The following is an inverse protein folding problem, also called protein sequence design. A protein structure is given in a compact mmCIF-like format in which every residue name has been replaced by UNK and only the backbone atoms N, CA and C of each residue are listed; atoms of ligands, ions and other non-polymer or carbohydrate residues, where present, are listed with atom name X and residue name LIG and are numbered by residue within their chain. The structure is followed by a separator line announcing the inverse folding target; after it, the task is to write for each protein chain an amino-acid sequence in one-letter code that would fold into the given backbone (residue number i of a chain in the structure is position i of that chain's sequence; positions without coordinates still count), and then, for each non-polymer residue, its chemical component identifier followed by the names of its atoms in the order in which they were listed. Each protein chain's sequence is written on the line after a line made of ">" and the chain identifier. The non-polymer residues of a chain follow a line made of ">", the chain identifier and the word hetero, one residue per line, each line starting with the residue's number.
data_IF_891492376457
#
_entry.id   IF_891492376457
#
_cell.length_a   1.000
_cell.length_b   1.000
_cell.length_c   1.000
_cell.angle_alpha   90.00
_cell.angle_beta   90.00
_cell.angle_gamma   90.00
#
_symmetry.space_group_name_H-M   'P 1'
#
loop_
_entity.id
_entity.type
_entity.pdbx_description
1 polymer ?
#
# COMPACT_ATOMS: atom_id res chain seq x y z
N UNK A 1 -17.49 29.87 -102.31
CA UNK A 1 -18.10 29.95 -100.67
C UNK A 1 -17.92 28.27 -100.27
N UNK A 2 -18.03 27.61 -100.88
CA UNK A 2 -18.53 25.97 -100.82
C UNK A 2 -16.95 25.49 -99.57
N UNK A 3 -15.60 26.25 -99.45
CA UNK A 3 -14.67 25.55 -98.74
C UNK A 3 -14.59 25.81 -97.11
N UNK A 4 -15.45 27.69 -97.05
CA UNK A 4 -15.52 28.04 -95.59
C UNK A 4 -16.65 27.72 -94.75
N UNK A 5 -17.88 26.96 -95.70
CA UNK A 5 -18.75 26.04 -95.09
C UNK A 5 -18.17 24.70 -94.44
N UNK A 6 -17.41 24.00 -94.90
CA UNK A 6 -16.31 22.90 -94.70
C UNK A 6 -15.57 22.81 -93.28
N UNK A 7 -14.71 24.18 -93.45
CA UNK A 7 -14.14 24.30 -92.11
C UNK A 7 -14.95 24.89 -91.14
N UNK A 8 -15.75 25.00 -90.73
CA UNK A 8 -16.95 25.54 -89.96
C UNK A 8 -17.87 24.34 -89.48
N UNK A 9 -18.16 23.26 -89.99
CA UNK A 9 -18.73 21.70 -90.09
C UNK A 9 -17.83 21.08 -89.55
N UNK A 10 -15.74 21.11 -89.85
CA UNK A 10 -15.13 20.18 -89.21
C UNK A 10 -14.99 21.09 -87.78
N UNK A 11 -14.47 22.12 -87.46
CA UNK A 11 -14.77 23.23 -86.08
C UNK A 11 -15.42 22.09 -85.65
N UNK A 12 -17.10 22.20 -85.87
CA UNK A 12 -18.07 22.09 -85.05
C UNK A 12 -17.88 20.94 -84.42
N UNK A 13 -17.74 19.80 -85.35
CA UNK A 13 -17.80 18.22 -85.05
C UNK A 13 -16.54 17.99 -84.00
N UNK A 14 -14.77 18.68 -84.46
CA UNK A 14 -14.01 18.39 -83.57
C UNK A 14 -13.89 18.96 -82.05
N UNK A 15 -15.00 20.21 -82.16
CA UNK A 15 -15.37 20.89 -80.73
C UNK A 15 -16.56 19.88 -79.89
N UNK A 16 -17.78 19.21 -80.87
CA UNK A 16 -18.70 18.45 -80.40
C UNK A 16 -17.83 16.98 -79.45
N UNK A 17 -16.71 16.84 -80.14
CA UNK A 17 -15.70 15.12 -80.16
C UNK A 17 -15.04 15.16 -78.89
N UNK A 18 -14.81 16.69 -78.88
CA UNK A 18 -14.23 17.14 -77.38
C UNK A 18 -15.26 17.19 -76.17
N UNK A 19 -16.11 17.67 -76.14
CA UNK A 19 -17.19 18.14 -75.17
C UNK A 19 -17.29 16.63 -74.67
N UNK A 20 -17.62 15.64 -75.99
CA UNK A 20 -18.11 14.31 -75.38
C UNK A 20 -17.00 14.05 -74.74
N UNK A 21 -15.95 13.87 -74.92
CA UNK A 21 -14.76 12.72 -74.20
C UNK A 21 -15.17 13.23 -72.90
N UNK A 22 -15.35 14.56 -71.90
CA UNK A 22 -15.28 14.87 -70.87
C UNK A 22 -16.23 14.69 -70.06
N UNK A 23 -17.58 14.23 -70.65
CA UNK A 23 -18.90 13.31 -70.53
C UNK A 23 -19.24 11.97 -69.97
N UNK A 24 -18.00 11.28 -70.42
CA UNK A 24 -17.74 10.21 -69.68
C UNK A 24 -16.53 10.03 -68.59
N UNK A 25 -17.41 10.37 -67.33
CA UNK A 25 -16.17 10.07 -66.34
C UNK A 25 -17.50 8.54 -65.92
N UNK A 26 -17.16 7.83 -66.16
CA UNK A 26 -17.47 6.24 -65.46
C UNK A 26 -17.01 6.69 -64.17
N UNK A 27 -17.57 7.69 -63.12
CA UNK A 27 -17.51 7.67 -61.75
C UNK A 27 -18.00 6.84 -60.98
N UNK A 28 -16.98 5.29 -61.76
CA UNK A 28 -16.97 4.35 -60.55
C UNK A 28 -16.36 4.44 -59.09
N UNK A 29 -17.45 5.12 -58.43
CA UNK A 29 -17.04 5.40 -56.91
C UNK A 29 -16.60 3.69 -56.36
N UNK A 30 -15.76 3.52 -56.17
CA UNK A 30 -15.50 2.12 -55.12
C UNK A 30 -16.03 2.90 -53.99
N UNK A 31 -16.64 1.99 -53.11
CA UNK A 31 -16.66 2.35 -51.92
C UNK A 31 -15.87 1.87 -51.33
N UNK A 32 -15.23 2.66 -50.29
CA UNK A 32 -14.47 2.47 -48.87
C UNK A 32 -14.54 0.94 -48.36
N UNK A 33 -13.68 -0.07 -48.27
CA UNK A 33 -13.88 -1.39 -47.66
C UNK A 33 -13.44 -1.52 -46.05
N UNK A 34 -12.77 -0.37 -46.06
CA UNK A 34 -12.37 0.56 -44.56
C UNK A 34 -13.46 0.12 -43.67
N UNK A 35 -13.32 -0.69 -42.32
CA UNK A 35 -13.88 -0.86 -40.93
C UNK A 35 -13.48 -0.17 -40.10
N UNK A 36 -12.37 -0.09 -39.93
CA UNK A 36 -11.72 0.22 -39.14
C UNK A 36 -12.08 1.51 -38.10
N UNK A 37 -11.87 1.59 -36.58
CA UNK A 37 -12.22 2.17 -35.48
C UNK A 37 -10.98 3.41 -35.67
N UNK A 38 -11.00 4.33 -35.33
CA UNK A 38 -9.98 5.50 -35.37
C UNK A 38 -9.39 5.91 -34.19
N UNK A 39 -10.77 6.34 -33.03
CA UNK A 39 -10.81 7.24 -31.66
C UNK A 39 -12.48 6.30 -31.24
N UNK A 40 -11.70 6.49 -29.70
CA UNK A 40 -13.06 5.95 -28.87
C UNK A 40 -12.68 6.89 -27.33
N UNK A 41 -13.87 7.40 -26.79
CA UNK A 41 -13.29 7.91 -25.59
C UNK A 41 -15.11 8.08 -25.80
N UNK A 42 -15.17 8.00 -23.63
CA UNK A 42 -16.23 8.70 -22.82
C UNK A 42 -16.13 10.00 -22.73
N UNK A 43 -17.21 10.15 -22.26
CA UNK A 43 -17.70 10.87 -21.18
C UNK A 43 -16.63 11.40 -19.90
N UNK A 44 -16.20 11.96 -18.91
CA UNK A 44 -15.48 11.87 -17.74
C UNK A 44 -15.79 11.65 -16.71
N UNK A 45 -15.81 10.59 -16.00
CA UNK A 45 -15.14 9.92 -14.92
C UNK A 45 -14.82 10.76 -13.63
N UNK A 46 -15.44 10.91 -13.30
CA UNK A 46 -15.75 11.83 -11.65
C UNK A 46 -14.28 13.04 -12.18
N UNK A 47 -15.00 13.74 -13.39
CA UNK A 47 -14.09 14.80 -14.06
C UNK A 47 -12.79 14.39 -14.25
N UNK A 48 -12.41 13.08 -14.51
CA UNK A 48 -11.15 12.87 -15.11
C UNK A 48 -11.53 12.40 -16.80
N UNK A 49 -11.11 12.48 -17.35
CA UNK A 49 -10.88 11.72 -18.63
C UNK A 49 -9.82 10.40 -18.87
N UNK A 50 -10.44 9.55 -18.94
CA UNK A 50 -9.90 8.10 -19.39
C UNK A 50 -9.10 8.03 -20.84
N UNK A 51 -7.96 7.20 -21.26
CA UNK A 51 -7.58 7.34 -22.30
C UNK A 51 -7.85 5.96 -22.51
N UNK A 52 -8.48 5.80 -23.84
CA UNK A 52 -8.71 4.35 -24.41
C UNK A 52 -8.00 3.87 -25.45
N UNK A 53 -7.52 2.73 -25.89
CA UNK A 53 -6.61 2.04 -26.71
C UNK A 53 -7.41 1.25 -27.89
N UNK A 54 -7.09 1.54 -29.09
CA UNK A 54 -7.70 0.62 -29.83
C UNK A 54 -6.17 -0.68 -30.59
N UNK A 55 -6.93 -1.82 -30.50
CA UNK A 55 -5.97 -2.82 -30.91
C UNK A 55 -7.09 -3.15 -31.85
N UNK A 56 -5.81 -2.54 -33.00
CA UNK A 56 -6.85 -2.59 -34.82
C UNK A 56 -6.36 -4.55 -35.45
N UNK A 57 -5.24 -5.31 -34.41
CA UNK A 57 -5.53 -7.00 -34.68
C UNK A 57 -6.53 -7.50 -33.97
N UNK A 58 -6.14 -7.03 -32.68
CA UNK A 58 -7.16 -8.27 -31.58
C UNK A 58 -9.02 -7.55 -31.95
N UNK A 59 -8.74 -6.32 -32.97
CA UNK A 59 -10.17 -5.64 -32.36
C UNK A 59 -10.67 -5.32 -31.13
N UNK A 60 -10.17 -5.26 -30.19
CA UNK A 60 -10.46 -4.33 -29.04
C UNK A 60 -9.91 -3.10 -28.67
N UNK A 61 -11.49 -2.51 -28.30
CA UNK A 61 -11.20 -1.64 -27.47
C UNK A 61 -10.82 -1.38 -25.72
N UNK A 62 -10.17 -0.73 -25.61
CA UNK A 62 -10.34 -0.88 -23.62
C UNK A 62 -9.48 0.55 -23.05
N UNK A 63 -9.49 0.56 -22.04
CA UNK A 63 -9.06 1.03 -21.20
C UNK A 63 -7.94 0.98 -20.31
N UNK A 64 -6.36 1.81 -20.66
CA UNK A 64 -5.19 1.49 -20.36
C UNK A 64 -5.31 1.35 -18.41
N UNK A 65 -5.70 2.72 -18.31
CA UNK A 65 -5.47 2.63 -16.72
C UNK A 65 -6.79 2.63 -16.50
N UNK A 66 -7.11 1.49 -15.73
CA UNK A 66 -8.26 1.02 -14.65
C UNK A 66 -9.26 2.48 -14.13
N UNK A 67 -10.53 2.44 -14.29
CA UNK A 67 -11.11 3.37 -13.71
C UNK A 67 -11.60 3.45 -12.19
N UNK A 68 -11.92 4.11 -11.67
CA UNK A 68 -12.23 4.26 -10.36
C UNK A 68 -12.82 3.03 -9.56
N UNK A 69 -13.06 2.36 -8.87
CA UNK A 69 -13.61 1.27 -8.18
C UNK A 69 -15.53 1.11 -8.37
N UNK A 70 -15.33 2.64 -7.90
CA UNK A 70 -17.35 3.28 -7.63
C UNK A 70 -17.77 3.62 -9.42
N UNK A 71 -16.77 3.37 -10.60
CA UNK A 71 -17.17 4.15 -11.79
C UNK A 71 -18.45 3.14 -12.30
N UNK A 72 -18.59 1.51 -11.76
CA UNK A 72 -19.52 1.30 -12.66
C UNK A 72 -21.56 1.78 -12.81
N UNK A 73 -21.34 2.65 -11.37
CA UNK A 73 -22.74 3.84 -11.14
C UNK A 73 -22.47 4.54 -12.72
N UNK A 74 -21.67 4.87 -13.08
CA UNK A 74 -21.66 5.81 -13.77
C UNK A 74 -21.57 5.22 -15.53
N UNK A 75 -21.19 4.23 -15.76
CA UNK A 75 -20.65 3.56 -16.96
C UNK A 75 -21.94 2.57 -17.43
N UNK A 76 -22.97 2.48 -16.13
CA UNK A 76 -24.49 2.34 -16.53
C UNK A 76 -25.25 2.57 -17.55
N UNK A 77 -25.51 4.58 -17.25
CA UNK A 77 -25.59 5.05 -18.32
C UNK A 77 -24.75 6.71 -18.34
N UNK A 78 -23.82 6.63 -19.38
CA UNK A 78 -22.83 7.56 -20.07
C UNK A 78 -23.15 7.12 -21.45
N UNK A 79 -22.42 8.55 -22.10
CA UNK A 79 -21.78 8.95 -23.15
C UNK A 79 -20.81 8.59 -23.94
N UNK A 80 -21.14 7.68 -25.24
CA UNK A 80 -19.60 7.67 -25.91
C UNK A 80 -19.42 8.90 -26.96
N UNK A 81 -18.32 10.08 -26.49
CA UNK A 81 -18.12 11.28 -27.10
C UNK A 81 -17.39 11.39 -28.08
N UNK A 82 -16.66 10.44 -28.28
CA UNK A 82 -16.17 9.81 -29.47
C UNK A 82 -16.19 8.50 -29.96
N UNK A 83 -16.55 8.47 -31.07
CA UNK A 83 -16.55 7.27 -31.84
C UNK A 83 -16.42 7.45 -33.21
N UNK A 84 -15.01 7.31 -34.04
CA UNK A 84 -14.70 7.77 -35.31
C UNK A 84 -14.41 6.35 -36.02
N UNK A 85 -15.08 6.07 -37.38
CA UNK A 85 -14.35 5.76 -38.12
C UNK A 85 -13.99 5.99 -39.40
N UNK A 86 -13.40 5.66 -40.67
CA UNK A 86 -12.86 6.33 -41.80
C UNK A 86 -14.63 6.80 -42.42
N UNK A 87 -15.17 5.20 -42.82
CA UNK A 87 -15.92 5.99 -43.47
C UNK A 87 -17.61 4.88 -43.25
N UNK A 88 -17.67 3.78 -42.22
CA UNK A 88 -18.05 2.73 -41.46
C UNK A 88 -19.06 3.66 -41.12
N UNK A 89 -20.33 2.76 -40.72
CA UNK A 89 -21.68 3.12 -39.46
C UNK A 89 -21.18 1.92 -38.89
N UNK A 90 -21.72 2.37 -37.39
CA UNK A 90 -21.65 1.70 -36.16
C UNK A 90 -23.43 1.69 -35.89
N UNK A 91 -22.71 -0.41 -35.29
CA UNK A 91 -24.48 -0.67 -35.00
C UNK A 91 -23.75 -1.59 -33.32
N UNK A 92 -24.89 -1.35 -33.19
CA UNK A 92 -25.04 -1.87 -31.48
C UNK A 92 -26.49 -2.78 -31.50
N UNK A 93 -26.13 -3.66 -30.50
CA UNK A 93 -27.10 -4.58 -30.17
C UNK A 93 -27.33 -6.01 -30.83
N UNK A 94 -28.52 -6.62 -30.01
CA UNK A 94 -29.05 -7.53 -31.33
C UNK A 94 -30.90 -7.54 -31.28
N UNK A 95 -31.51 -7.33 -31.73
CA UNK A 95 -30.56 -7.18 -32.90
C UNK A 95 -29.92 -6.02 -33.71
N UNK A 96 -28.93 -5.71 -34.71
CA UNK A 96 -28.30 -4.50 -34.77
C UNK A 96 -28.84 -3.78 -35.22
N UNK A 97 -28.53 -2.52 -34.49
CA UNK A 97 -29.31 -1.23 -34.32
C UNK A 97 -28.13 0.15 -34.91
N UNK A 98 -28.85 0.80 -35.41
CA UNK A 98 -27.86 1.86 -35.38
C UNK A 98 -27.44 2.76 -34.40
N UNK A 99 -26.35 2.87 -34.30
CA UNK A 99 -25.31 3.35 -33.00
C UNK A 99 -26.19 5.17 -32.85
N UNK A 100 -26.16 6.01 -31.79
CA UNK A 100 -26.19 6.85 -31.77
C UNK A 100 -25.43 7.26 -31.25
N UNK A 101 -24.50 8.41 -30.99
CA UNK A 101 -23.78 8.99 -29.94
C UNK A 101 -24.46 9.88 -28.66
N UNK A 102 -25.63 10.44 -29.39
CA UNK A 102 -26.28 11.68 -28.69
C UNK A 102 -27.12 11.00 -27.03
N UNK A 103 -27.29 9.50 -27.46
CA UNK A 103 -27.82 8.41 -26.51
C UNK A 103 -26.71 7.98 -25.11
N UNK A 104 -27.34 8.26 -24.58
CA UNK A 104 -26.40 7.53 -22.97
C UNK A 104 -26.52 5.80 -23.31
N UNK A 105 -25.27 5.54 -23.09
CA UNK A 105 -25.11 3.83 -23.40
C UNK A 105 -24.90 3.40 -22.08
N UNK A 106 -25.33 1.83 -21.45
CA UNK A 106 -25.28 1.05 -20.37
C UNK A 106 -24.08 0.31 -21.09
N UNK A 107 -22.88 0.05 -20.55
CA UNK A 107 -20.94 0.40 -20.16
C UNK A 107 -21.00 -0.80 -19.74
N UNK A 108 -21.81 -1.18 -18.77
CA UNK A 108 -21.52 -2.54 -17.99
C UNK A 108 -21.56 -3.54 -18.59
N UNK A 109 -21.65 -4.46 -19.59
CA UNK A 109 -21.71 -5.58 -19.94
C UNK A 109 -20.15 -5.34 -20.31
N UNK A 110 -19.35 -3.97 -20.77
CA UNK A 110 -18.09 -4.00 -21.12
C UNK A 110 -16.99 -4.16 -19.66
N UNK A 111 -17.26 -4.44 -18.90
CA UNK A 111 -16.39 -4.93 -17.69
C UNK A 111 -15.92 -6.18 -17.64
N UNK A 112 -17.08 -7.46 -18.48
CA UNK A 112 -16.56 -8.38 -18.70
C UNK A 112 -15.13 -8.48 -19.57
N UNK A 113 -14.62 -8.92 -18.91
CA UNK A 113 -13.03 -9.26 -19.86
C UNK A 113 -13.05 -10.32 -20.82
N UNK A 114 -14.03 -11.82 -20.61
CA UNK A 114 -14.26 -12.27 -21.25
C UNK A 114 -15.11 -12.42 -22.56
N UNK A 115 -16.57 -11.61 -22.36
CA UNK A 115 -17.11 -11.18 -23.33
C UNK A 115 -17.01 -10.09 -24.31
N UNK A 116 -16.62 -8.63 -23.17
CA UNK A 116 -17.13 -7.47 -23.52
C UNK A 116 -18.39 -7.19 -24.02
N UNK A 117 -18.45 -5.85 -24.65
CA UNK A 117 -19.68 -5.18 -25.28
C UNK A 117 -19.43 -5.33 -26.67
N UNK A 118 -19.93 -5.49 -27.52
CA UNK A 118 -19.76 -5.51 -29.06
C UNK A 118 -20.22 -4.49 -29.95
N UNK A 119 -19.31 -3.73 -30.79
CA UNK A 119 -19.67 -3.10 -31.70
C UNK A 119 -19.26 -3.76 -33.38
N UNK A 120 -20.15 -3.80 -34.12
CA UNK A 120 -19.92 -3.89 -35.79
C UNK A 120 -20.00 -2.34 -36.33
N UNK A 121 -18.41 -2.40 -36.96
CA UNK A 121 -18.74 -1.01 -38.32
C UNK A 121 -18.80 -1.53 -39.26
N UNK A 122 -19.62 -1.53 -40.25
CA UNK A 122 -20.26 -1.77 -41.31
C UNK A 122 -19.32 -0.38 -42.43
N UNK A 123 -18.20 -1.04 -43.34
CA UNK A 123 -17.58 -0.21 -44.09
C UNK A 123 -18.80 0.83 -45.39
N UNK A 124 -18.73 1.60 -45.86
CA UNK A 124 -19.31 2.61 -46.89
C UNK A 124 -19.34 1.41 -48.07
N UNK A 125 -19.09 0.48 -48.39
CA UNK A 125 -19.30 -0.39 -49.24
C UNK A 125 -21.00 -1.22 -49.24
N UNK A 126 -20.96 -1.20 -47.72
CA UNK A 126 -22.42 -1.93 -47.18
C UNK A 126 -22.21 -3.41 -47.17
N UNK A 127 -21.18 -4.02 -47.57
CA UNK A 127 -20.50 -5.59 -47.48
C UNK A 127 -19.32 -6.11 -46.34
N UNK A 128 -18.50 -5.05 -46.38
CA UNK A 128 -17.57 -5.01 -45.43
C UNK A 128 -17.86 -4.68 -43.99
N UNK A 129 -17.42 -5.60 -42.94
CA UNK A 129 -17.79 -5.36 -41.29
C UNK A 129 -16.49 -6.13 -40.66
N UNK A 130 -16.60 -5.20 -39.92
CA UNK A 130 -15.52 -5.17 -38.52
C UNK A 130 -16.14 -5.33 -37.32
N UNK A 131 -16.03 -6.11 -36.64
CA UNK A 131 -16.26 -6.57 -34.70
C UNK A 131 -15.12 -6.43 -34.11
N UNK A 132 -15.98 -4.91 -33.16
CA UNK A 132 -15.10 -4.34 -32.10
C UNK A 132 -15.51 -5.08 -30.94
N UNK A 133 -14.37 -5.29 -30.13
CA UNK A 133 -15.14 -5.37 -28.44
C UNK A 133 -14.13 -4.72 -27.73
N UNK A 134 -15.25 -3.97 -26.59
CA UNK A 134 -15.17 -2.93 -25.85
C UNK A 134 -14.97 -4.02 -24.64
N UNK A 135 -13.76 -3.47 -24.01
CA UNK A 135 -13.51 -3.93 -22.52
C UNK A 135 -13.34 -2.70 -22.09
N UNK A 136 -13.87 -2.65 -20.26
CA UNK A 136 -13.71 -1.45 -19.34
C UNK A 136 -13.40 -2.16 -18.27
N UNK A 137 -11.83 -1.44 -18.02
CA UNK A 137 -11.22 -1.97 -16.76
C UNK A 137 -11.44 -1.12 -15.62
N UNK A 138 -11.93 -1.86 -14.40
CA UNK A 138 -12.09 -1.10 -13.48
C UNK A 138 -11.39 -1.49 -11.91
N UNK A 139 -10.66 -0.78 -11.33
CA UNK A 139 -10.54 -1.41 -10.28
C UNK A 139 -11.14 -1.94 -9.16
N UNK A 140 -10.30 -2.99 -8.89
CA UNK A 140 -11.16 -4.09 -7.74
C UNK A 140 -11.08 -3.43 -6.41
N UNK A 141 -10.26 -2.52 -5.79
CA UNK A 141 -10.44 -1.90 -4.80
C UNK A 141 -9.76 -0.60 -5.21
N UNK A 142 -10.05 0.10 -4.14
CA UNK A 142 -9.61 1.48 -4.35
C UNK A 142 -8.20 1.63 -3.92
N UNK A 143 -7.24 2.29 -5.32
CA UNK A 143 -5.94 2.30 -5.17
C UNK A 143 -5.28 3.24 -3.84
N UNK A 144 -3.86 2.82 -3.49
CA UNK A 144 -3.56 3.71 -2.20
C UNK A 144 -4.38 3.66 -0.95
N UNK A 145 -5.35 2.76 -1.25
CA UNK A 145 -6.03 2.40 0.41
C UNK A 145 -5.06 1.19 1.13
N UNK A 146 -6.02 1.20 2.29
CA UNK A 146 -5.13 -0.18 3.51
C UNK A 146 -5.94 -1.05 3.19
N UNK A 147 -5.83 -2.25 3.02
CA UNK A 147 -7.08 -3.01 2.94
C UNK A 147 -6.69 -4.05 3.57
N UNK A 148 -7.45 -4.60 4.47
CA UNK A 148 -7.38 -5.41 5.63
C UNK A 148 -8.45 -7.04 5.17
N UNK A 149 -7.55 -7.78 5.64
CA UNK A 149 -8.03 -9.59 5.90
C UNK A 149 -7.95 -9.99 7.26
N UNK A 150 -9.29 -10.33 7.59
CA UNK A 150 -9.26 -10.93 8.53
C UNK A 150 -8.15 -12.48 8.42
N UNK A 151 -7.53 -12.81 8.85
CA UNK A 151 -6.95 -14.37 9.02
C UNK A 151 -8.02 -15.40 9.64
N UNK A 152 -8.04 -16.75 8.88
CA UNK A 152 -8.94 -17.72 9.01
C UNK A 152 -7.99 -18.24 10.40
N UNK A 153 -7.63 -18.39 10.90
CA UNK A 153 -7.11 -18.50 12.26
C UNK A 153 -6.36 -17.86 13.26
N UNK A 154 -6.86 -17.78 14.40
CA UNK A 154 -5.87 -17.18 15.62
C UNK A 154 -5.40 -18.05 16.61
N UNK A 155 -4.25 -17.34 17.47
CA UNK A 155 -3.48 -18.10 18.18
C UNK A 155 -4.41 -18.07 19.66
N UNK A 156 -4.32 -19.47 20.14
CA UNK A 156 -5.43 -19.71 21.31
C UNK A 156 -4.92 -18.93 22.46
N UNK A 157 -4.63 -17.41 22.59
CA UNK A 157 -4.52 -16.57 23.65
C UNK A 157 -5.40 -16.01 24.76
N UNK A 158 -5.67 -16.77 25.91
CA UNK A 158 -6.90 -16.43 26.26
C UNK A 158 -6.38 -15.42 27.47
N UNK A 159 -4.96 -15.12 27.85
CA UNK A 159 -4.37 -14.53 28.90
C UNK A 159 -4.07 -13.35 28.24
N UNK A 160 -3.87 -11.82 29.14
CA UNK A 160 -3.04 -11.08 28.12
C UNK A 160 -2.17 -10.41 29.94
N UNK A 161 -2.03 -10.79 30.73
CA UNK A 161 -1.80 -10.19 31.86
C UNK A 161 -0.22 -9.68 31.95
N UNK A 162 0.23 -10.06 31.17
CA UNK A 162 1.83 -9.12 30.67
C UNK A 162 2.05 -8.84 29.26
N UNK A 163 1.09 -8.13 28.84
CA UNK A 163 0.87 -7.74 27.66
C UNK A 163 0.74 -8.78 26.46
N UNK A 164 1.25 -8.55 25.09
CA UNK A 164 1.18 -8.80 24.23
C UNK A 164 2.52 -8.78 23.40
N UNK A 165 3.54 -9.48 23.17
CA UNK A 165 4.67 -8.85 21.89
C UNK A 165 4.26 -9.98 20.60
N UNK A 166 4.29 -8.99 19.53
CA UNK A 166 4.51 -9.59 18.08
C UNK A 166 5.90 -8.81 17.30
N UNK A 167 6.54 -10.25 17.07
CA UNK A 167 7.67 -10.24 16.04
C UNK A 167 7.93 -10.54 15.21
N UNK A 168 8.48 -10.36 14.27
CA UNK A 168 9.03 -11.45 12.67
C UNK A 168 10.41 -11.54 13.10
N UNK A 169 10.68 -12.86 12.90
CA UNK A 169 12.18 -13.55 12.58
C UNK A 169 12.38 -14.19 11.53
N UNK A 170 13.03 -14.36 10.78
CA UNK A 170 13.06 -14.33 9.21
C UNK A 170 11.51 -14.28 8.83
N UNK A 171 11.22 -15.80 8.05
CA UNK A 171 9.61 -15.71 7.51
C UNK A 171 8.55 -16.12 8.67
N UNK A 172 9.02 -16.22 10.17
CA UNK A 172 8.23 -16.51 10.77
C UNK A 172 7.63 -15.56 11.56
N UNK A 173 6.09 -15.01 12.26
CA UNK A 173 5.58 -14.06 13.20
C UNK A 173 5.76 -14.89 14.18
N UNK A 174 6.14 -14.01 15.22
CA UNK A 174 5.82 -14.91 16.79
C UNK A 174 5.15 -13.79 17.78
N UNK A 175 4.18 -14.14 18.08
CA UNK A 175 3.23 -13.49 19.45
C UNK A 175 3.77 -14.19 20.81
N UNK A 176 4.14 -13.54 21.76
CA UNK A 176 4.64 -13.81 22.76
C UNK A 176 3.35 -12.94 23.66
N UNK A 177 2.86 -13.81 25.09
CA UNK A 177 1.72 -13.75 25.93
C UNK A 177 2.05 -13.63 27.40
N UNK A 178 3.25 -14.65 27.40
CA UNK A 178 4.06 -14.53 28.75
C UNK A 178 5.87 -14.87 28.00
N UNK A 179 6.36 -14.68 28.92
CA UNK A 179 7.76 -14.92 28.75
C UNK A 179 8.31 -16.86 28.24
N UNK A 180 7.60 -17.27 28.87
CA UNK A 180 7.58 -19.04 28.73
C UNK A 180 6.35 -19.51 28.01
N UNK A 181 5.48 -18.72 27.32
CA UNK A 181 4.21 -19.08 26.49
C UNK A 181 4.56 -17.87 25.08
N UNK A 182 3.99 -18.79 24.13
CA UNK A 182 3.49 -17.97 22.85
C UNK A 182 3.05 -18.70 21.51
N UNK A 183 2.79 -18.57 20.65
CA UNK A 183 2.41 -19.12 19.34
C UNK A 183 3.74 -18.77 18.17
N UNK A 184 3.79 -19.58 17.14
CA UNK A 184 3.98 -18.70 15.72
C UNK A 184 3.42 -19.16 14.51
N UNK A 185 3.54 -18.77 13.65
CA UNK A 185 2.55 -19.12 12.06
C UNK A 185 4.29 -18.68 11.10
N UNK A 186 4.12 -18.69 9.69
CA UNK A 186 4.37 -18.62 9.16
C UNK A 186 3.94 -17.35 8.36
N UNK A 187 4.83 -16.15 7.75
CA UNK A 187 4.24 -15.22 6.95
C UNK A 187 4.13 -15.45 5.83
N UNK A 188 3.78 -16.36 5.08
CA UNK A 188 3.69 -17.06 4.25
C UNK A 188 2.76 -17.43 3.53
N UNK A 189 1.40 -17.24 2.89
CA UNK A 189 -0.30 -17.60 3.17
C UNK A 189 -0.27 -18.86 2.82
N UNK A 190 0.39 -19.77 1.75
CA UNK A 190 0.15 -20.85 1.34
C UNK A 190 0.82 -21.74 3.04
N UNK A 191 1.02 -21.34 4.26
CA UNK A 191 1.80 -22.34 5.17
C UNK A 191 1.57 -21.61 6.30
N UNK A 192 0.48 -20.57 6.92
CA UNK A 192 -0.42 -20.10 7.14
C UNK A 192 -0.80 -21.02 8.62
N UNK A 193 -0.51 -21.02 9.43
CA UNK A 193 -1.20 -22.01 11.10
C UNK A 193 -0.37 -22.11 12.00
N UNK A 194 -1.21 -21.29 12.90
CA UNK A 194 -0.70 -21.23 14.52
C UNK A 194 0.18 -22.85 15.24
N UNK A 195 1.55 -22.83 15.75
CA UNK A 195 1.82 -23.68 16.63
C UNK A 195 2.12 -22.38 17.73
N UNK A 196 1.62 -23.46 18.55
CA UNK A 196 2.48 -23.09 20.16
C UNK A 196 3.32 -23.15 20.72
N UNK A 197 4.12 -22.53 21.26
CA UNK A 197 5.67 -22.80 21.25
C UNK A 197 6.05 -22.13 23.02
N UNK A 198 6.82 -23.18 23.59
CA UNK A 198 7.17 -22.66 24.69
C UNK A 198 9.00 -21.94 24.73
N UNK A 199 8.91 -21.17 24.86
CA UNK A 199 10.47 -20.83 25.12
C UNK A 199 10.86 -20.84 26.42
N UNK A 200 11.98 -20.83 26.28
CA UNK A 200 13.16 -20.92 27.95
C UNK A 200 13.34 -19.56 28.32
N UNK A 201 12.70 -18.58 28.21
CA UNK A 201 12.73 -17.11 29.01
C UNK A 201 12.60 -17.26 29.82
N UNK A 202 13.22 -16.78 30.64
CA UNK A 202 13.01 -16.30 32.33
C UNK A 202 11.60 -15.93 32.38
N UNK A 203 10.86 -15.95 33.28
CA UNK A 203 9.42 -15.47 34.06
C UNK A 203 9.33 -14.30 34.33
N UNK A 204 10.52 -13.46 34.67
CA UNK A 204 10.64 -11.99 35.38
C UNK A 204 11.19 -10.84 33.56
N UNK A 205 11.34 -11.92 32.20
CA UNK A 205 11.63 -11.11 30.71
C UNK A 205 10.20 -10.12 31.29
N UNK A 206 11.02 -8.56 30.28
CA UNK A 206 9.92 -8.03 29.91
C UNK A 206 9.54 -7.67 28.32
N UNK A 207 8.46 -8.51 27.95
CA UNK A 207 8.26 -8.66 27.07
C UNK A 207 8.20 -7.19 25.49
N UNK A 208 8.16 -6.06 25.94
CA UNK A 208 8.57 -4.94 25.51
C UNK A 208 9.59 -4.70 25.02
N UNK A 209 10.55 -5.00 25.57
CA UNK A 209 11.75 -5.03 25.18
C UNK A 209 12.66 -6.30 24.09
N UNK A 210 11.71 -7.25 23.70
CA UNK A 210 11.91 -8.22 22.32
C UNK A 210 12.36 -6.78 21.48
N UNK A 211 13.00 -7.92 20.76
CA UNK A 211 13.36 -6.70 19.50
C UNK A 211 14.44 -7.68 18.42
N UNK A 212 14.31 -7.13 17.32
CA UNK A 212 15.35 -7.71 16.41
C UNK A 212 16.87 -7.20 16.42
N UNK A 213 17.81 -7.96 16.73
CA UNK A 213 19.34 -7.58 16.56
C UNK A 213 20.02 -8.25 15.93
N UNK A 214 20.82 -8.15 14.73
CA UNK A 214 21.80 -9.21 14.37
C UNK A 214 20.81 -10.51 13.43
N UNK A 215 21.24 -11.55 13.24
CA UNK A 215 20.17 -12.83 12.90
C UNK A 215 19.55 -13.44 14.02
N UNK A 216 19.25 -12.75 15.17
CA UNK A 216 18.34 -12.78 15.92
C UNK A 216 17.12 -11.80 17.13
N UNK A 217 16.39 -12.58 17.61
CA UNK A 217 15.62 -12.00 19.15
C UNK A 217 16.51 -11.46 20.16
N UNK A 218 16.70 -10.48 20.74
CA UNK A 218 17.42 -9.91 21.42
C UNK A 218 15.96 -9.58 22.69
N UNK A 219 16.09 -9.69 24.18
CA UNK A 219 15.50 -9.60 25.58
C UNK A 219 16.28 -8.95 26.45
N UNK A 220 15.44 -8.40 27.27
CA UNK A 220 16.00 -8.59 28.63
C UNK A 220 15.03 -8.83 29.87
N UNK A 221 15.76 -9.11 30.82
CA UNK A 221 14.55 -9.21 32.47
C UNK A 221 14.80 -8.46 33.05
N UNK A 222 13.82 -8.44 34.26
CA UNK A 222 13.99 -7.07 35.54
C UNK A 222 15.22 -7.15 36.10
N UNK A 223 15.75 -8.34 36.13
CA UNK A 223 17.37 -8.33 36.90
C UNK A 223 18.58 -7.64 35.79
N UNK A 224 17.80 -7.17 35.33
CA UNK A 224 18.95 -6.73 33.77
C UNK A 224 19.93 -7.73 33.11
N UNK A 225 19.78 -9.08 33.17
CA UNK A 225 19.98 -10.39 31.93
C UNK A 225 19.93 -9.67 30.98
N UNK A 226 20.65 -10.18 29.90
CA UNK A 226 20.50 -10.27 28.32
C UNK A 226 20.52 -11.60 27.84
N UNK A 227 19.25 -11.38 26.90
CA UNK A 227 18.85 -12.82 26.30
C UNK A 227 19.30 -12.93 25.05
N UNK A 228 19.59 -13.47 24.24
CA UNK A 228 19.03 -14.10 22.78
C UNK A 228 18.54 -15.24 22.20
N UNK A 229 17.81 -15.47 21.19
CA UNK A 229 17.70 -16.69 20.23
C UNK A 229 17.22 -16.43 18.55
N UNK A 230 18.23 -17.38 18.06
CA UNK A 230 18.02 -17.35 16.76
C UNK A 230 16.75 -17.95 16.12
N UNK A 231 15.98 -18.65 16.87
CA UNK A 231 15.38 -19.43 16.64
C UNK A 231 13.78 -19.15 17.27
N UNK A 232 13.40 -18.16 18.36
CA UNK A 232 12.68 -17.44 19.13
C UNK A 232 11.94 -18.52 20.27
N UNK A 233 12.51 -19.34 20.54
CA UNK A 233 12.44 -20.21 21.11
C UNK A 233 13.36 -20.72 22.55
N UNK A 234 14.77 -21.35 21.96
CA UNK A 234 15.93 -21.78 22.39
C UNK A 234 16.84 -19.89 22.61
N UNK A 235 16.63 -19.44 24.23
CA UNK A 235 17.19 -18.15 24.01
C UNK A 235 18.64 -18.80 25.35
N UNK A 236 19.13 -17.74 24.70
CA UNK A 236 20.66 -18.08 25.59
C UNK A 236 21.10 -16.80 26.63
N UNK A 237 21.24 -16.51 27.72
CA UNK A 237 21.75 -15.50 28.61
C UNK A 237 23.37 -15.12 27.99
N UNK A 238 23.26 -13.85 27.31
CA UNK A 238 24.39 -13.11 26.97
C UNK A 238 25.33 -12.36 28.27
N UNK A 239 26.25 -13.35 28.51
CA UNK A 239 27.08 -12.94 30.11
C UNK A 239 27.49 -11.89 30.19
N UNK A 240 28.10 -11.37 28.92
CA UNK A 240 29.27 -10.37 28.59
C UNK A 240 28.29 -8.93 28.39
N UNK A 241 26.78 -9.01 28.13
CA UNK A 241 25.87 -7.90 28.23
C UNK A 241 25.24 -7.98 29.11
N UNK A 242 25.22 -9.08 30.02
CA UNK A 242 24.03 -8.73 31.36
C UNK A 242 24.87 -8.34 32.26
N UNK A 243 23.61 -7.69 33.34
CA UNK A 243 23.85 -6.92 34.45
C UNK A 243 23.64 -5.43 33.84
N UNK A 244 22.84 -4.72 34.76
CA UNK A 244 22.23 -3.83 35.29
C UNK A 244 21.76 -2.61 33.86
N UNK A 245 21.26 -3.70 32.63
CA UNK A 245 20.10 -3.58 31.84
C UNK A 245 18.89 -3.25 31.91
N UNK A 246 17.99 -1.79 31.83
CA UNK A 246 16.89 -1.39 32.36
C UNK A 246 15.97 -1.98 30.89
N UNK A 247 16.17 -1.62 30.37
CA UNK A 247 15.89 -2.18 28.86
C UNK A 247 16.43 -2.03 27.80
N UNK A 248 16.18 -3.07 26.44
CA UNK A 248 16.39 -2.75 25.48
C UNK A 248 15.43 -2.09 24.51
N UNK A 249 16.12 -1.38 23.62
CA UNK A 249 15.03 -0.53 22.96
C UNK A 249 14.81 -0.56 21.86
N UNK A 250 15.77 -0.84 20.63
CA UNK A 250 15.97 -0.73 19.48
C UNK A 250 17.19 -1.31 19.23
N UNK A 251 17.13 -1.79 17.54
CA UNK A 251 18.95 -2.21 16.84
C UNK A 251 18.52 -0.87 15.71
N UNK A 252 19.89 -0.01 15.41
CA UNK A 252 19.97 0.34 14.28
C UNK A 252 21.26 -0.64 13.47
N UNK A 253 20.02 -0.69 11.94
CA UNK A 253 21.40 -1.12 11.08
C UNK A 253 22.55 -0.57 10.88
N UNK A 254 23.29 -1.64 10.38
CA UNK A 254 24.46 -1.70 9.49
C UNK A 254 24.60 -0.17 8.90
N UNK A 255 25.38 0.44 8.75
CA UNK A 255 25.51 1.79 7.51
C UNK A 255 26.85 1.80 7.02
N UNK A 256 26.75 1.49 5.47
CA UNK A 256 27.52 1.21 5.20
C UNK A 256 28.27 2.37 4.58
N UNK A 257 27.79 4.02 4.41
CA UNK A 257 28.77 5.35 4.51
C UNK A 257 29.27 5.34 5.79
N UNK A 258 28.92 5.33 6.43
CA UNK A 258 29.71 5.52 8.28
C UNK A 258 31.05 3.84 8.25
N UNK A 259 30.67 3.49 7.88
CA UNK A 259 31.22 2.16 8.28
C UNK A 259 30.41 1.48 9.79
N UNK A 260 29.59 2.19 10.09
CA UNK A 260 29.16 1.79 11.61
C UNK A 260 28.48 0.02 11.25
N UNK A 261 28.76 -0.86 12.16
CA UNK A 261 28.18 -2.34 12.16
C UNK A 261 26.71 -2.37 12.94
N UNK A 262 25.88 -2.76 12.95
CA UNK A 262 24.39 -2.65 13.64
C UNK A 262 24.71 -2.59 14.83
N UNK A 263 23.84 -2.01 15.05
CA UNK A 263 24.05 -1.70 16.55
C UNK A 263 22.73 -1.78 17.78
N UNK A 264 22.74 -2.01 18.96
CA UNK A 264 21.61 -2.43 19.75
C UNK A 264 21.54 -0.98 20.98
N UNK A 265 20.59 -0.38 20.68
CA UNK A 265 20.61 0.82 21.92
C UNK A 265 19.72 0.18 22.91
N UNK A 266 20.25 0.47 24.26
CA UNK A 266 19.30 0.35 25.70
C UNK A 266 19.48 1.19 26.53
N UNK A 267 18.99 0.99 27.35
CA UNK A 267 19.26 2.07 28.96
C UNK A 267 19.89 1.05 30.02
N UNK A 268 20.68 1.67 30.38
CA UNK A 268 21.70 0.51 31.63
C UNK A 268 21.85 1.50 32.82
N UNK A 269 21.81 1.09 34.30
CA UNK A 269 21.72 1.56 35.36
C UNK A 269 23.18 1.67 35.53
N UNK A 270 24.29 2.83 36.13
CA UNK A 270 24.96 3.41 36.68
C UNK A 270 24.96 3.10 37.74
N UNK A 271 25.78 2.19 38.44
CA UNK A 271 26.10 1.64 39.80
C UNK A 271 26.37 2.58 41.12
N UNK A 272 27.48 3.64 40.53
CA UNK A 272 28.33 4.67 40.92
C UNK A 272 27.30 6.07 41.05
N UNK A 273 26.44 5.85 40.51
CA UNK A 273 25.49 7.41 40.89
C UNK A 273 24.25 7.14 40.84
N UNK A 274 23.60 5.94 40.39
CA UNK A 274 22.52 5.19 40.42
C UNK A 274 21.24 5.78 39.19
N UNK A 275 21.98 6.48 38.31
CA UNK A 275 21.41 7.21 37.53
C UNK A 275 21.34 6.08 36.12
N UNK A 276 20.18 5.93 35.11
CA UNK A 276 20.07 5.77 33.86
C UNK A 276 20.75 6.07 33.08
N UNK A 277 21.40 5.74 32.15
CA UNK A 277 22.18 6.11 30.73
C UNK A 277 21.71 5.65 29.85
N UNK A 278 21.55 5.76 28.85
CA UNK A 278 21.70 5.33 27.13
C UNK A 278 22.72 4.48 27.20
N UNK A 279 22.92 3.65 26.26
CA UNK A 279 24.12 2.99 25.82
C UNK A 279 24.02 1.86 24.49
N UNK A 280 24.92 1.93 23.52
CA UNK A 280 25.25 1.23 22.51
C UNK A 280 25.92 -0.26 22.66
N UNK A 281 25.69 -0.70 22.02
CA UNK A 281 26.37 -2.50 21.71
C UNK A 281 26.63 -2.92 20.03
N UNK A 282 27.58 -3.21 19.65
CA UNK A 282 27.80 -4.37 18.43
C UNK A 282 27.46 -5.54 18.90
N UNK A 283 27.04 -6.35 20.01
CA UNK A 283 26.99 -7.48 20.63
C UNK A 283 28.22 -7.98 21.39
N UNK A 284 29.25 -7.00 21.79
CA UNK A 284 30.27 -7.80 21.96
C UNK A 284 30.29 -6.74 23.74
N UNK A 285 30.33 -5.36 23.69
CA UNK A 285 30.29 -4.79 25.33
C UNK A 285 29.27 -3.88 24.66
N UNK A 286 28.74 -3.09 25.93
CA UNK A 286 28.12 -1.71 25.90
C UNK A 286 29.22 -0.79 26.14
N UNK A 287 28.55 0.08 25.45
CA UNK A 287 29.42 1.64 25.26
C UNK A 287 28.57 2.64 26.14
N UNK A 288 28.47 3.27 27.65
CA UNK A 288 27.93 3.84 28.22
C UNK A 288 27.51 5.69 27.06
N UNK A 289 26.53 6.11 27.08
CA UNK A 289 26.11 7.03 26.46
C UNK A 289 25.81 8.21 27.27
N UNK A 290 24.74 9.28 26.44
CA UNK A 290 24.02 10.20 27.47
C UNK A 290 22.99 9.96 28.67
N UNK A 291 22.85 10.69 29.75
CA UNK A 291 21.61 10.59 30.86
C UNK A 291 20.43 10.20 29.85
N UNK A 292 19.98 9.34 30.11
CA UNK A 292 18.30 8.95 29.97
C UNK A 292 17.49 10.30 30.76
N UNK A 293 16.87 11.42 30.21
CA UNK A 293 16.42 12.08 30.32
C UNK A 293 14.57 11.49 31.43
N UNK A 294 14.34 12.78 31.74
CA UNK A 294 13.26 12.38 32.67
C UNK A 294 12.08 12.32 31.69
N UNK A 295 11.17 11.57 31.89
CA UNK A 295 9.83 11.50 31.12
C UNK A 295 10.14 10.04 30.01
N UNK A 296 11.01 9.79 29.72
CA UNK A 296 11.72 8.81 28.54
C UNK A 296 11.26 7.28 29.12
N UNK A 297 10.02 6.73 28.42
CA UNK A 297 10.00 5.11 28.50
C UNK A 297 10.70 4.20 28.65
N UNK A 298 10.51 3.76 29.67
CA UNK A 298 11.65 2.71 30.11
C UNK A 298 10.91 1.28 29.48
N UNK A 299 9.65 1.37 29.70
CA UNK A 299 9.22 -0.28 29.73
C UNK A 299 7.26 0.46 28.55
N UNK A 300 7.09 -0.73 28.26
CA UNK A 300 5.78 -0.75 27.54
C UNK A 300 5.70 0.11 26.45
N UNK A 301 6.72 0.28 25.66
CA UNK A 301 7.10 0.83 24.57
C UNK A 301 7.26 0.46 22.95
N UNK A 302 6.57 1.47 21.90
CA UNK A 302 6.80 0.74 20.60
C UNK A 302 7.74 1.48 20.04
N UNK A 303 8.82 0.78 19.12
CA UNK A 303 10.12 1.30 18.14
C UNK A 303 9.89 1.10 17.33
N UNK A 304 10.05 1.76 16.56
CA UNK A 304 10.75 1.39 14.83
C UNK A 304 11.96 2.12 14.12
N UNK A 305 12.31 1.77 13.38
CA UNK A 305 14.02 2.24 13.07
C UNK A 305 13.95 2.33 10.94
N UNK A 306 14.32 3.10 10.48
CA UNK A 306 14.26 3.97 9.29
C UNK A 306 15.59 3.82 9.16
N UNK A 307 16.11 3.81 7.51
CA UNK A 307 16.94 4.42 7.15
C UNK A 307 16.65 5.52 5.99
N UNK A 308 16.63 6.62 6.34
CA UNK A 308 16.66 7.97 5.36
C UNK A 308 16.94 7.62 4.12
N UNK A 309 16.78 8.87 3.37
CA UNK A 309 17.09 8.56 1.42
C UNK A 309 18.59 8.82 1.53
N UNK A 310 19.24 9.77 2.39
CA UNK A 310 20.60 10.10 2.35
C UNK A 310 21.41 8.94 3.25
N UNK A 311 20.81 7.78 3.74
CA UNK A 311 21.54 6.65 3.73
C UNK A 311 21.63 6.56 5.91
N UNK A 312 21.06 7.35 6.63
CA UNK A 312 21.30 7.95 8.48
C UNK A 312 20.02 6.81 9.09
N UNK A 313 20.85 6.32 9.54
CA UNK A 313 19.41 5.29 10.24
C UNK A 313 18.80 6.20 11.53
N UNK A 314 17.59 6.05 11.78
CA UNK A 314 17.01 6.92 12.44
C UNK A 314 15.65 6.06 13.23
N UNK A 315 15.67 5.98 14.65
CA UNK A 315 14.66 5.17 15.54
C UNK A 315 14.19 6.48 15.50
N UNK A 316 12.65 5.68 16.30
CA UNK A 316 11.76 6.45 17.14
C UNK A 316 11.05 5.42 17.98
N UNK A 317 10.73 6.04 19.18
CA UNK A 317 10.27 4.91 20.24
C UNK A 317 8.67 5.98 20.46
N UNK A 318 7.57 5.25 21.15
CA UNK A 318 6.84 5.92 21.73
C UNK A 318 6.13 5.30 22.93
N UNK A 319 5.74 5.40 24.13
CA UNK A 319 5.51 4.82 25.17
C UNK A 319 4.16 5.33 26.16
N UNK A 320 4.01 4.57 26.87
CA UNK A 320 2.74 5.06 27.74
C UNK A 320 3.87 5.85 28.95
N UNK A 321 3.53 7.64 28.65
CA UNK A 321 3.89 8.49 30.01
C UNK A 321 2.59 8.14 30.84
N UNK A 322 3.41 8.60 32.41
CA UNK A 322 1.85 8.91 33.05
C UNK A 322 0.81 9.40 33.05
N UNK A 323 -0.62 9.18 33.50
CA UNK A 323 -1.51 9.32 32.63
C UNK A 323 -1.81 11.14 33.00
N UNK A 324 -0.88 11.38 34.41
CA UNK A 324 -1.34 12.80 35.03
C UNK A 324 -1.48 13.92 34.11
N UNK A 325 -0.73 14.23 33.17
CA UNK A 325 -0.21 15.46 32.25
C UNK A 325 -0.10 15.53 31.19
N UNK A 326 -0.87 14.33 30.03
CA UNK A 326 -0.03 14.50 29.11
C UNK A 326 -1.42 14.50 27.83
N UNK A 327 -1.63 15.66 27.49
CA UNK A 327 -2.76 15.77 26.28
C UNK A 327 -2.01 15.27 24.95
N UNK A 328 -0.81 14.82 24.85
CA UNK A 328 -0.49 14.35 23.70
C UNK A 328 0.61 13.10 23.85
N UNK A 329 0.40 12.29 22.70
CA UNK A 329 1.57 11.32 22.92
C UNK A 329 2.90 11.52 22.07
N UNK A 330 4.08 11.85 22.88
CA UNK A 330 5.32 11.88 22.87
C UNK A 330 6.34 10.98 22.37
N UNK A 331 6.69 11.22 20.77
CA UNK A 331 7.56 10.47 20.13
C UNK A 331 9.27 10.79 21.02
N UNK A 332 9.98 9.64 20.50
CA UNK A 332 11.16 9.91 21.12
C UNK A 332 11.99 9.85 19.49
N UNK A 333 13.53 10.22 19.24
CA UNK A 333 13.91 10.08 17.92
C UNK A 333 15.32 10.01 18.42
N UNK A 334 16.00 9.04 17.67
CA UNK A 334 17.64 9.09 18.26
C UNK A 334 17.88 8.88 16.60
N UNK A 335 19.06 9.02 16.19
CA UNK A 335 19.90 8.92 15.07
C UNK A 335 21.02 7.74 14.97
N UNK A 336 21.24 7.20 16.18
CA UNK A 336 22.71 6.66 16.21
C UNK A 336 22.62 5.97 17.59
N UNK A 337 21.08 5.91 18.41
CA UNK A 337 21.24 5.00 20.04
C UNK A 337 22.04 6.06 20.84
N UNK A 338 22.88 6.94 20.83
CA UNK A 338 23.76 7.79 21.90
C UNK A 338 22.58 8.82 22.68
N UNK A 339 21.47 9.21 22.39
CA UNK A 339 21.17 9.97 22.79
C UNK A 339 19.84 9.85 22.03
N UNK A 340 18.27 10.76 23.24
CA UNK A 340 16.77 10.45 22.74
C UNK A 340 16.70 11.38 22.60
N UNK A 341 16.39 12.50 21.84
CA UNK A 341 15.63 13.90 21.60
C UNK A 341 13.84 13.83 21.73
N UNK A 342 13.12 14.16 22.97
CA UNK A 342 11.71 14.37 23.20
C UNK A 342 11.43 15.39 21.43
N UNK A 343 10.02 14.89 20.85
CA UNK A 343 9.95 15.41 19.40
C UNK A 343 8.16 16.23 20.32
N UNK A 344 8.07 16.41 21.41
CA UNK A 344 6.63 17.32 21.91
C UNK A 344 6.69 18.42 21.05
N UNK A 345 5.56 19.00 20.78
CA UNK A 345 5.07 20.04 20.22
C UNK A 345 4.15 20.67 20.80
N UNK A 346 4.22 21.83 20.66
CA UNK A 346 3.07 22.77 21.61
C UNK A 346 2.31 23.25 20.16
N UNK A 347 2.26 22.84 18.78
CA UNK A 347 1.56 23.37 17.94
C UNK A 347 0.05 22.47 18.17
N UNK A 348 -0.92 22.63 17.24
CA UNK A 348 -1.88 22.09 17.36
C UNK A 348 -1.74 20.44 16.27
N UNK A 349 -0.76 20.24 15.74
CA UNK A 349 -0.33 19.03 15.05
C UNK A 349 0.35 18.20 15.61
N UNK A 350 0.21 18.35 17.07
CA UNK A 350 0.75 16.93 18.01
C UNK A 350 -0.30 15.58 17.72
N UNK A 351 0.23 14.55 18.25
CA UNK A 351 0.24 13.59 18.01
C UNK A 351 -1.40 13.61 18.74
N UNK A 352 -2.20 13.25 19.39
CA UNK A 352 -3.25 13.25 20.89
C UNK A 352 -2.66 11.87 21.79
N UNK A 353 -3.30 12.24 22.85
CA UNK A 353 -3.06 11.38 23.70
C UNK A 353 -3.42 9.79 23.86
N UNK A 354 -2.69 8.53 23.58
CA UNK A 354 -3.01 7.50 23.21
C UNK A 354 -2.97 6.71 24.47
N UNK A 355 -3.36 5.41 24.12
CA UNK A 355 -3.47 4.35 25.81
C UNK A 355 -2.37 3.13 24.83
N UNK A 356 -1.47 2.60 25.20
CA UNK A 356 -0.69 1.50 24.52
C UNK A 356 -0.29 2.34 23.06
N UNK A 357 0.52 3.31 22.64
CA UNK A 357 0.61 3.44 21.46
C UNK A 357 1.81 2.60 21.24
N UNK A 358 1.59 2.71 19.68
CA UNK A 358 2.45 1.94 18.77
C UNK A 358 2.56 3.16 17.57
N UNK A 359 4.14 2.49 17.63
CA UNK A 359 4.78 3.09 16.15
C UNK A 359 5.22 2.33 15.10
N UNK A 360 5.11 2.46 13.85
CA UNK A 360 5.90 1.86 12.71
C UNK A 360 6.56 2.78 11.96
N UNK A 361 7.35 2.00 10.76
CA UNK A 361 7.62 2.75 9.84
C UNK A 361 7.03 1.85 8.84
N UNK A 362 6.27 2.75 7.75
CA UNK A 362 5.41 1.82 6.74
C UNK A 362 4.97 2.97 5.65
N UNK A 363 5.17 2.31 4.72
CA UNK A 363 5.23 3.20 3.56
C UNK A 363 5.24 4.57 3.16
N UNK A 364 6.72 4.69 3.69
CA UNK A 364 7.90 6.07 3.85
C UNK A 364 7.27 6.69 4.59
N UNK A 365 6.50 6.81 5.53
CA UNK A 365 6.13 7.60 6.60
C UNK A 365 5.60 6.43 7.94
N UNK A 366 5.99 7.50 8.94
CA UNK A 366 5.68 7.22 10.40
C UNK A 366 4.17 7.65 10.90
N UNK A 367 4.16 6.10 11.26
CA UNK A 367 2.48 5.75 12.07
C UNK A 367 2.25 5.54 13.53
N UNK A 368 1.38 6.40 13.97
CA UNK A 368 1.47 6.28 15.33
C UNK A 368 -0.13 5.85 15.55
N UNK A 369 -0.46 4.89 15.82
CA UNK A 369 -1.77 4.41 16.63
C UNK A 369 -2.10 3.78 18.15
N UNK A 370 -3.06 3.63 18.72
CA UNK A 370 -3.15 2.99 20.42
C UNK A 370 -4.65 2.83 20.42
N UNK A 371 -5.08 2.54 21.49
CA UNK A 371 -6.30 2.66 22.18
C UNK A 371 -7.02 1.63 22.01
N UNK A 372 -8.29 1.89 20.99
CA UNK A 372 -9.23 1.12 20.55
C UNK A 372 -9.20 1.16 18.88
N UNK A 373 -7.81 1.33 18.44
CA UNK A 373 -7.16 1.83 16.95
C UNK A 373 -8.62 2.73 16.06
N UNK A 374 -9.10 3.35 16.57
CA UNK A 374 -9.84 4.33 16.24
C UNK A 374 -9.44 5.24 14.61
N UNK A 375 -8.19 5.69 14.62
CA UNK A 375 -7.51 5.95 13.46
C UNK A 375 -6.10 5.57 13.45
N UNK A 376 -4.86 5.96 12.51
CA UNK A 376 -3.60 6.36 12.25
C UNK A 376 -3.67 7.65 12.29
N UNK A 377 -2.61 8.42 12.84
CA UNK A 377 -1.72 9.30 12.71
C UNK A 377 -0.63 9.37 12.19
N UNK A 378 -0.50 10.00 10.84
CA UNK A 378 0.57 10.41 10.27
C UNK A 378 1.26 11.30 10.21
N UNK A 379 2.73 11.11 10.35
CA UNK A 379 3.57 12.15 9.94
C UNK A 379 4.45 11.93 9.15
N UNK A 380 4.71 13.01 8.19
CA UNK A 380 5.43 13.77 6.86
C UNK A 380 6.85 14.50 7.62
N UNK A 381 6.64 14.74 8.70
CA UNK A 381 7.49 15.51 9.31
C UNK A 381 8.76 15.08 10.41
N UNK A 382 8.81 13.79 10.33
CA UNK A 382 9.70 13.02 10.52
C UNK A 382 9.80 12.81 12.26
N UNK A 383 8.67 12.91 12.94
CA UNK A 383 7.36 12.35 14.03
C UNK A 383 7.29 14.07 14.76
N UNK A 384 7.69 15.05 14.28
CA UNK A 384 7.40 16.13 14.70
C UNK A 384 5.47 16.94 15.14
N UNK A 385 5.15 16.97 13.59
CA UNK A 385 3.86 17.00 13.16
C UNK A 385 2.91 15.82 13.05
N UNK A 386 2.02 15.36 13.33
CA UNK A 386 1.00 14.54 13.06
C UNK A 386 -0.82 14.76 12.67
N UNK A 387 -0.96 14.06 11.89
CA UNK A 387 -2.00 14.40 11.18
C UNK A 387 -2.97 12.86 11.06
N UNK A 388 -4.42 13.03 11.43
CA UNK A 388 -5.22 11.81 11.71
C UNK A 388 -5.72 11.77 10.16
N UNK A 389 -5.51 10.20 10.11
CA UNK A 389 -5.76 9.55 8.53
C UNK A 389 -7.42 9.18 8.66
N UNK A 390 -8.09 9.60 7.48
CA UNK A 390 -9.49 10.08 7.60
C UNK A 390 -9.97 9.07 6.20
N UNK A 391 -9.41 9.01 5.03
CA UNK A 391 -9.64 8.78 4.09
C UNK A 391 -9.40 6.67 3.71
N UNK A 392 -7.98 6.92 2.48
CA UNK A 392 -7.36 5.76 2.88
C UNK A 392 -6.60 4.86 3.38
N UNK A 393 -6.27 5.16 4.15
CA UNK A 393 -5.07 4.57 5.49
C UNK A 393 -5.94 4.72 6.37
N UNK A 394 -6.95 4.02 7.21
CA UNK A 394 -8.07 3.65 8.38
C UNK A 394 -7.82 2.26 8.33
N UNK A 395 -8.36 2.21 9.71
CA UNK A 395 -8.97 0.79 10.72
C UNK A 395 -10.39 0.33 10.00
N UNK A 396 -10.72 -0.67 10.19
CA UNK A 396 -11.97 -1.01 9.91
C UNK A 396 -12.72 -0.86 11.05
N UNK A 397 -14.12 -0.14 11.27
CA UNK A 397 -14.75 0.52 11.77
C UNK A 397 -15.32 -0.21 13.26
N UNK A 398 -15.24 -2.11 13.03
CA UNK A 398 -15.22 -2.87 14.32
C UNK A 398 -14.02 -2.92 14.65
N UNK A 399 -12.82 -2.63 13.97
CA UNK A 399 -11.69 -2.15 15.55
C UNK A 399 -12.07 -1.63 16.91
N UNK A 400 -12.68 -0.88 16.75
CA UNK A 400 -12.63 0.15 17.47
C UNK A 400 -13.85 -0.83 19.01
N UNK A 401 -14.14 -1.70 18.45
CA UNK A 401 -15.01 -3.05 19.57
C UNK A 401 -14.51 -3.76 19.72
N UNK A 402 -12.65 -4.05 19.32
CA UNK A 402 -12.29 -5.37 19.93
C UNK A 402 -11.33 -5.11 21.09
N UNK A 403 -11.47 -4.60 21.35
CA UNK A 403 -10.49 -3.88 22.85
C UNK A 403 -9.44 -3.38 22.83
N UNK A 404 -8.27 -3.26 23.57
CA UNK A 404 -7.31 -2.80 23.88
C UNK A 404 -6.14 -3.91 24.25
N UNK A 405 -6.47 -5.09 23.88
CA UNK A 405 -5.48 -6.00 24.10
C UNK A 405 -4.88 -6.60 22.76
N UNK A 406 -3.46 -5.83 22.28
CA UNK A 406 -3.29 -6.02 21.31
C UNK A 406 -2.36 -5.48 20.86
N UNK A 407 -1.45 -6.44 19.89
CA UNK A 407 -0.01 -6.22 19.10
C UNK A 407 0.06 -5.74 18.17
N UNK A 408 1.18 -5.36 17.36
CA UNK A 408 1.42 -4.89 15.97
C UNK A 408 2.59 -4.93 15.79
N UNK A 409 2.59 -5.44 14.52
CA UNK A 409 3.84 -5.71 13.91
C UNK A 409 4.26 -5.40 12.39
N UNK A 410 5.04 -5.03 11.55
CA UNK A 410 4.90 -5.43 10.14
C UNK A 410 5.98 -6.30 9.98
N UNK A 411 5.95 -7.08 8.85
CA UNK A 411 6.81 -8.11 8.23
C UNK A 411 7.61 -7.24 6.99
N UNK A 412 7.97 -8.24 6.55
CA UNK A 412 8.91 -7.75 5.19
C UNK A 412 8.32 -7.61 4.09
N UNK A 413 7.45 -8.23 3.83
CA UNK A 413 6.21 -8.05 2.98
C UNK A 413 5.51 -7.19 2.92
N UNK A 414 5.84 -5.90 3.45
CA UNK A 414 4.59 -5.01 3.99
C UNK A 414 3.65 -5.31 4.15
N UNK A 415 3.14 -5.78 4.86
CA UNK A 415 1.89 -6.35 5.41
C UNK A 415 2.06 -6.19 7.17
N UNK A 416 1.44 -5.38 7.82
CA UNK A 416 0.92 -4.55 8.90
C UNK A 416 0.02 -6.22 9.68
N UNK A 417 0.21 -6.59 10.75
CA UNK A 417 -0.15 -7.73 11.26
C UNK A 417 -0.95 -7.17 12.70
N UNK A 418 -2.36 -7.34 13.19
CA UNK A 418 -2.47 -6.87 13.77
C UNK A 418 -3.16 -8.08 14.65
N UNK A 419 -2.74 -8.61 16.06
CA UNK A 419 -2.82 -9.78 16.82
C UNK A 419 -3.74 -9.60 18.07
N UNK A 420 -5.38 -9.95 18.06
CA UNK A 420 -5.63 -9.59 19.57
C UNK A 420 -6.01 -10.64 20.31
N UNK A 421 -5.50 -10.95 21.64
CA UNK A 421 -5.70 -11.60 22.58
C UNK A 421 -6.98 -11.43 23.24
N UNK A 422 -7.32 -12.60 24.36
CA UNK A 422 -8.34 -12.61 25.58
C UNK A 422 -9.96 -12.91 24.60
N UNK A 423 -10.65 -12.29 24.72
CA UNK A 423 -11.97 -12.47 24.59
C UNK A 423 -12.38 -12.40 23.14
N UNK A 424 -11.17 -11.82 21.78
CA UNK A 424 -11.20 -11.44 20.82
C UNK A 424 -10.69 -12.30 20.20
N UNK A 425 -9.43 -12.55 20.33
CA UNK A 425 -9.04 -13.70 19.60
C UNK A 425 -8.91 -13.56 17.74
N UNK A 426 -8.20 -12.82 17.62
CA UNK A 426 -8.70 -12.31 16.40
C UNK A 426 -7.33 -12.12 15.80
N UNK A 427 -7.05 -12.46 14.47
CA UNK A 427 -6.08 -11.88 13.90
C UNK A 427 -5.95 -10.99 12.28
N UNK A 428 -5.50 -10.00 12.24
CA UNK A 428 -5.75 -9.54 10.90
C UNK A 428 -4.61 -9.05 10.08
N UNK A 429 -4.66 -8.69 9.02
CA UNK A 429 -3.45 -8.68 8.08
C UNK A 429 -4.09 -7.53 7.10
N UNK A 430 -3.35 -6.58 7.60
CA UNK A 430 -3.47 -4.72 6.22
C UNK A 430 -2.36 -5.25 5.53
N UNK A 431 -2.75 -4.27 4.15
CA UNK A 431 -1.52 -3.97 3.30
C UNK A 431 -2.10 -3.14 1.92
N UNK A 432 -1.00 -2.21 1.85
CA UNK A 432 -1.55 -0.48 1.29
C UNK A 432 -1.40 -1.40 -0.45
N UNK A 433 -2.92 -1.09 -0.87
CA UNK A 433 -2.92 -1.24 -2.29
C UNK A 433 -2.25 -0.50 -3.44
N UNK A 434 -1.03 -0.72 -3.57
CA UNK A 434 -0.20 -0.09 -4.34
C UNK A 434 -0.48 -0.54 -6.02
N UNK A 435 -0.94 0.46 -6.62
CA UNK A 435 -0.58 0.22 -8.60
C UNK A 435 0.97 -0.14 -8.64
N UNK A 436 0.86 -1.54 -9.20
CA UNK A 436 2.33 -1.51 -9.86
C UNK A 436 2.11 -0.99 -11.05
N UNK A 437 2.96 0.70 -11.43
CA UNK A 437 3.01 0.91 -12.51
C UNK A 437 4.09 0.05 -13.64
N UNK A 438 3.53 -0.49 -14.83
CA UNK A 438 4.04 -1.86 -15.15
C UNK A 438 4.60 -0.70 -16.66
#
# INVERSE_FOLDING_TARGET
>A
MRLKFLSIIISFLTVSIVISSCLNSDNNYEYSTDATVHAFELDTIYGVNYKFEIDQIQRLIYNRDSLPMSADTLIDSIKITTFTTTSGIIMSGTPDTLFNADNYQNLLPAMNSASGLQFKVVAADGITSRLYRLIINVHKEDPDSLVWHKMTSAPAITTTAQGLKSIVLNDELFVYNAPNAGYKTSIVPSEYSWQGITPNLPTNTILSTLTNFQEGLWGNTEDGSVYSSTDGINWQKQESLSGHIVSLLTAFPANEISGTPTQLSAIMKNETDGKNYFCITDGTTWVQQDEVPEGFPTANYSACTLTTSNGLNKAFLVGNVSQDDNEQTVPWSSMSGYGWVDLSTTTTSHCPALTNPSIIYYDDALYIMGGKLEAFYKSATGGIAWEKQEEKVVFPAEFASKGTSYTITVDKNNFIWIIWGGTTNEVWRGCLNKLKKY
#
